data_IF_958528087851
#
_entry.id   IF_958528087851
#
_cell.length_a   1.000
_cell.length_b   1.000
_cell.length_c   1.000
_cell.angle_alpha   90.00
_cell.angle_beta   90.00
_cell.angle_gamma   90.00
#
_symmetry.space_group_name_H-M   'P 1'
#
loop_
_entity.id
_entity.type
_entity.pdbx_description
1 polymer ?
#
# COMPACT_ATOMS: atom_id res chain seq x y z
N UNK A 1 14.06 -16.43 -16.46
CA UNK A 1 13.23 -15.46 -15.92
C UNK A 1 12.05 -15.30 -16.99
N UNK A 2 11.11 -15.10 -15.64
CA UNK A 2 9.56 -14.15 -16.18
C UNK A 2 10.00 -13.02 -16.65
N UNK A 3 8.29 -13.03 -16.61
CA UNK A 3 8.27 -11.06 -17.48
C UNK A 3 7.95 -10.59 -16.76
N UNK A 4 9.09 -9.38 -16.32
CA UNK A 4 8.40 -8.18 -15.21
C UNK A 4 7.37 -7.34 -15.42
N UNK A 5 6.53 -6.64 -15.06
CA UNK A 5 5.62 -5.42 -14.94
C UNK A 5 5.60 -4.89 -13.96
N UNK A 6 5.44 -4.03 -14.02
CA UNK A 6 5.13 -2.62 -13.13
C UNK A 6 3.94 -2.26 -13.18
N UNK A 7 3.15 -1.65 -11.94
CA UNK A 7 1.33 -1.05 -11.21
C UNK A 7 1.86 -0.37 -10.86
N UNK A 8 1.46 0.95 -11.44
CA UNK A 8 1.66 2.09 -10.64
C UNK A 8 0.44 3.07 -10.60
N UNK A 9 0.16 4.19 -9.81
CA UNK A 9 -1.24 4.87 -9.69
C UNK A 9 -1.17 5.68 -8.44
N UNK A 10 -2.31 6.15 -8.20
CA UNK A 10 -2.91 7.03 -7.29
C UNK A 10 -4.15 6.43 -6.50
N UNK A 11 -4.74 6.62 -4.76
CA UNK A 11 -5.71 6.47 -4.77
C UNK A 11 -5.72 7.62 -3.64
N UNK A 12 -7.17 8.03 -3.73
CA UNK A 12 -7.29 8.70 -2.92
C UNK A 12 -7.70 7.96 -1.48
N UNK A 13 -8.02 8.48 -0.24
CA UNK A 13 -7.69 8.10 1.39
C UNK A 13 -8.24 9.59 2.27
N UNK A 14 -9.31 9.22 2.93
CA UNK A 14 -9.67 10.11 4.21
C UNK A 14 -8.86 9.76 5.13
N UNK A 15 -8.53 10.96 5.91
CA UNK A 15 -7.31 10.75 6.99
C UNK A 15 -8.14 10.12 8.43
N UNK A 16 -7.66 9.68 9.40
CA UNK A 16 -8.02 9.46 10.35
C UNK A 16 -9.16 8.04 10.12
N UNK A 17 -8.94 7.13 9.14
CA UNK A 17 -10.25 6.27 8.69
C UNK A 17 -9.17 5.12 8.04
N UNK A 18 -9.86 3.87 8.17
CA UNK A 18 -9.41 2.89 6.93
C UNK A 18 -10.22 2.98 5.63
N UNK A 19 -9.42 3.31 4.25
CA UNK A 19 -9.96 2.89 3.25
C UNK A 19 -9.46 1.96 2.55
N UNK A 20 -10.22 0.63 2.46
CA UNK A 20 -10.38 -0.48 2.06
C UNK A 20 -10.53 -0.78 0.80
N UNK A 21 -10.03 -2.20 0.12
CA UNK A 21 -10.18 -2.77 -1.21
C UNK A 21 -10.34 -1.61 -2.34
N UNK A 22 -9.18 -0.96 -2.84
CA UNK A 22 -8.52 -0.34 -3.76
C UNK A 22 -8.34 -1.24 -4.91
N UNK A 23 -8.97 -1.98 -5.47
CA UNK A 23 -8.10 -2.70 -6.66
C UNK A 23 -7.94 -2.03 -7.43
N UNK A 24 -6.71 -2.78 -7.51
CA UNK A 24 -5.10 -2.14 -8.24
C UNK A 24 -4.93 -2.81 -9.30
N UNK A 25 -5.40 -4.39 -9.60
CA UNK A 25 -4.70 -4.91 -10.43
C UNK A 25 -5.74 -5.89 -10.48
N UNK A 26 -6.26 -6.64 -11.88
CA UNK A 26 -7.27 -7.71 -12.33
C UNK A 26 -6.75 -8.23 -13.04
N UNK A 27 -6.01 -8.97 -12.94
CA UNK A 27 -5.81 -10.55 -13.84
C UNK A 27 -6.52 -11.74 -13.83
N UNK A 28 -7.30 -11.71 -14.95
CA UNK A 28 -8.27 -12.99 -15.36
C UNK A 28 -7.42 -13.71 -16.33
N UNK A 29 -6.74 -14.39 -16.33
CA UNK A 29 -5.92 -15.51 -17.51
C UNK A 29 -6.74 -17.12 -17.45
N UNK A 30 -6.64 -17.25 -18.88
CA UNK A 30 -7.33 -18.62 -18.38
C UNK A 30 -6.26 -19.55 -18.64
N UNK A 31 -4.64 -19.27 -18.48
CA UNK A 31 -3.87 -20.19 -18.19
C UNK A 31 -3.70 -20.28 -17.23
N UNK A 32 -3.97 -21.25 -16.25
CA UNK A 32 -4.14 -21.36 -14.39
C UNK A 32 -2.59 -22.09 -14.24
N UNK A 33 -1.50 -22.32 -15.79
CA UNK A 33 0.08 -22.59 -14.98
C UNK A 33 1.06 -21.06 -14.89
N UNK A 34 0.29 -19.95 -14.80
CA UNK A 34 0.98 -18.66 -14.58
C UNK A 34 0.30 -17.78 -13.74
N UNK A 35 1.44 -18.00 -12.96
CA UNK A 35 0.80 -16.43 -11.58
C UNK A 35 2.01 -15.24 -11.73
N UNK A 36 1.70 -13.85 -11.11
CA UNK A 36 2.30 -12.82 -10.83
C UNK A 36 2.64 -13.23 -9.21
N UNK A 37 3.90 -12.76 -9.13
CA UNK A 37 4.81 -12.86 -7.98
C UNK A 37 4.74 -11.21 -7.68
N UNK A 38 4.52 -10.61 -6.43
CA UNK A 38 5.06 -9.14 -6.09
C UNK A 38 6.82 -9.54 -5.74
N UNK A 39 7.08 -8.71 -6.17
CA UNK A 39 9.04 -8.87 -5.90
C UNK A 39 9.07 -7.36 -5.16
N UNK A 40 8.55 -5.90 -5.20
CA UNK A 40 8.83 -4.94 -4.73
C UNK A 40 7.59 -4.33 -5.11
N UNK A 41 6.57 -3.86 -3.95
CA UNK A 41 6.09 -2.66 -3.50
C UNK A 41 6.40 -1.58 -2.81
N UNK A 42 5.49 -0.19 -3.52
CA UNK A 42 6.14 0.88 -2.84
C UNK A 42 4.83 1.94 -2.75
N UNK A 43 5.02 2.56 -1.60
CA UNK A 43 4.00 3.34 -1.32
C UNK A 43 4.48 4.62 -0.58
N UNK A 44 4.30 5.85 -1.03
CA UNK A 44 4.35 7.12 -0.73
C UNK A 44 2.83 8.10 -0.89
N UNK A 45 2.88 9.50 0.22
CA UNK A 45 2.06 10.31 -0.05
C UNK A 45 2.22 11.12 -1.26
N UNK A 46 1.36 11.35 -2.30
CA UNK A 46 1.71 12.53 -3.28
C UNK A 46 1.13 14.16 -2.80
N UNK A 47 0.56 13.97 -1.75
CA UNK A 47 0.22 15.25 -1.03
C UNK A 47 0.76 15.19 0.04
N UNK A 48 1.26 15.97 0.55
CA UNK A 48 2.09 16.17 2.39
C UNK A 48 0.93 16.59 3.22
N UNK A 49 1.19 16.54 4.14
CA UNK A 49 -0.20 16.51 4.92
C UNK A 49 -0.34 18.24 5.19
N UNK A 50 0.70 19.74 5.02
CA UNK A 50 0.08 20.74 4.61
C UNK A 50 -0.26 21.12 3.49
N UNK A 51 -0.69 20.27 2.09
CA UNK A 51 -1.39 20.47 1.36
C UNK A 51 -3.12 20.83 1.47
N UNK A 52 -3.64 19.78 2.86
CA UNK A 52 -4.95 19.82 3.13
C UNK A 52 -4.34 21.34 4.62
N UNK A 53 -5.96 21.89 4.24
CA UNK A 53 -5.83 23.38 5.25
C UNK A 53 -6.20 23.02 6.88
N UNK A 54 -5.47 21.65 7.22
CA UNK A 54 -5.84 21.34 8.53
C UNK A 54 -4.55 21.39 9.66
N UNK A 55 -3.67 22.34 9.47
CA UNK A 55 -2.69 22.33 10.40
C UNK A 55 -1.49 22.75 9.76
N UNK A 56 -0.45 23.85 9.55
CA UNK A 56 0.52 23.68 9.32
C UNK A 56 1.66 23.19 9.78
N UNK A 57 1.65 22.48 10.77
CA UNK A 57 2.65 21.72 12.22
C UNK A 57 1.91 20.23 11.77
N UNK A 58 2.50 19.00 12.35
CA UNK A 58 2.29 18.20 12.89
C UNK A 58 2.49 16.06 12.17
N UNK A 59 2.31 15.68 13.43
CA UNK A 59 2.08 13.44 12.55
C UNK A 59 1.13 13.40 12.07
N UNK A 60 1.51 12.69 11.33
CA UNK A 60 0.49 11.00 10.05
C UNK A 60 1.51 10.01 10.46
N UNK A 61 0.37 9.04 10.41
CA UNK A 61 0.98 7.70 10.66
C UNK A 61 0.24 6.96 9.57
N UNK A 62 0.97 6.26 8.73
CA UNK A 62 0.09 5.23 7.84
C UNK A 62 0.48 4.18 8.31
N UNK A 63 -0.89 3.02 7.87
CA UNK A 63 -0.66 1.75 7.46
C UNK A 63 -1.19 1.33 6.41
N UNK A 64 -0.51 0.83 5.36
CA UNK A 64 -0.89 -0.16 4.16
C UNK A 64 -0.55 -1.73 4.55
N UNK A 65 -2.15 -2.17 3.46
CA UNK A 65 -1.37 -3.64 2.96
C UNK A 65 -1.97 -3.83 1.77
N UNK A 66 -1.14 -5.13 1.11
CA UNK A 66 -1.66 -5.38 -0.16
C UNK A 66 -2.84 -7.20 0.67
N UNK A 67 -3.79 -6.67 -0.70
CA UNK A 67 -4.48 -8.33 -0.11
C UNK A 67 -4.97 -8.98 -1.94
N UNK A 68 -5.23 -10.27 -1.61
CA UNK A 68 -5.70 -10.83 -2.81
C UNK A 68 -7.23 -11.00 -2.73
N UNK A 69 -7.91 -10.10 -2.17
CA UNK A 69 -9.46 -10.24 -1.42
C UNK A 69 -9.86 -9.38 -0.84
N UNK A 70 -11.11 -9.29 -0.78
CA UNK A 70 -11.35 -7.97 -0.57
C UNK A 70 -12.19 -8.27 1.39
N UNK A 71 -12.02 -7.09 1.55
CA UNK A 71 -12.28 -7.56 3.61
C UNK A 71 -13.34 -5.94 4.06
N UNK A 72 -13.39 -6.19 5.14
CA UNK A 72 -13.47 -5.23 5.95
C UNK A 72 -12.28 -5.11 7.00
N UNK A 73 -11.68 -4.23 6.66
CA UNK A 73 -10.41 -4.20 7.47
C UNK A 73 -10.24 -2.75 8.37
N UNK A 74 -10.03 -2.97 9.55
CA UNK A 74 -10.05 -2.02 10.27
C UNK A 74 -8.43 -1.33 10.61
N UNK A 75 -7.91 -0.79 11.84
CA UNK A 75 -6.12 -0.22 11.54
C UNK A 75 -5.10 -1.34 12.00
N UNK A 76 -5.68 -2.70 13.28
CA UNK A 76 -5.34 -3.66 13.61
C UNK A 76 -5.50 -4.80 13.02
N UNK A 77 -6.22 -4.94 11.72
CA UNK A 77 -6.06 -6.06 10.81
C UNK A 77 -5.18 -5.60 9.80
N UNK A 78 -5.17 -4.54 9.75
CA UNK A 78 -3.84 -3.93 8.65
C UNK A 78 -2.68 -4.33 9.12
N UNK A 79 -2.36 -4.41 9.99
CA UNK A 79 -1.24 -4.71 10.71
C UNK A 79 -1.10 -6.13 11.06
N UNK A 80 -1.62 -6.87 11.06
CA UNK A 80 -1.65 -8.29 12.08
C UNK A 80 -1.69 -9.21 10.76
N UNK A 81 0.01 -9.83 10.70
CA UNK A 81 0.07 -10.85 10.12
C UNK A 81 -0.94 -12.24 9.73
N UNK A 82 -1.07 -12.23 11.08
CA UNK A 82 -2.07 -13.37 11.06
C UNK A 82 -3.53 -13.42 9.89
N UNK A 83 -3.40 -12.09 9.28
CA UNK A 83 -4.39 -11.97 8.30
C UNK A 83 -4.00 -12.44 6.77
N UNK A 84 -4.32 -13.61 6.41
CA UNK A 84 -3.90 -14.58 5.37
C UNK A 84 -4.20 -13.90 4.11
N UNK A 85 -5.67 -12.68 4.41
CA UNK A 85 -5.99 -12.68 2.95
C UNK A 85 -4.74 -11.01 2.76
N UNK A 86 -3.87 -10.93 3.68
CA UNK A 86 -2.31 -9.60 3.62
C UNK A 86 -1.63 -10.22 3.01
N UNK A 87 -1.00 -9.64 2.17
CA UNK A 87 0.80 -10.26 1.90
C UNK A 87 1.85 -9.04 2.11
N UNK A 88 1.47 -7.95 1.88
CA UNK A 88 2.06 -7.15 1.78
C UNK A 88 1.84 -5.68 3.24
N UNK A 89 3.07 -4.75 3.89
CA UNK A 89 2.62 -4.53 4.97
C UNK A 89 3.79 -3.29 4.75
N UNK A 90 3.32 -1.76 5.15
CA UNK A 90 3.66 -0.97 5.14
C UNK A 90 2.81 -0.29 6.37
N UNK A 91 4.39 -0.26 7.18
CA UNK A 91 4.45 0.81 8.51
C UNK A 91 5.08 2.37 8.07
N UNK A 92 4.31 3.56 8.40
CA UNK A 92 5.18 4.92 8.06
C UNK A 92 4.83 5.75 8.81
N UNK A 93 5.72 6.87 9.36
CA UNK A 93 5.67 8.11 9.90
C UNK A 93 5.66 9.25 9.45
N UNK A 94 5.58 10.35 9.15
CA UNK A 94 5.04 11.60 8.53
C UNK A 94 5.06 12.88 9.04
N UNK A 95 5.66 13.97 9.29
CA UNK A 95 6.33 14.78 9.71
C UNK A 95 6.11 15.84 8.48
N UNK A 96 4.97 17.08 9.39
CA UNK A 96 5.32 18.21 8.37
C UNK A 96 5.43 19.40 9.35
N UNK A 97 6.12 20.71 9.08
CA UNK A 97 6.89 21.32 10.15
C UNK A 97 6.14 23.04 8.96
N UNK A 98 5.62 24.02 9.69
CA UNK A 98 5.26 25.26 9.59
C UNK A 98 5.06 25.38 7.95
N UNK A 99 5.14 24.86 6.83
CA UNK A 99 5.00 25.06 5.67
C UNK A 99 4.52 24.11 4.25
N UNK A 100 3.50 24.29 3.31
CA UNK A 100 3.42 23.19 2.93
C UNK A 100 4.82 22.05 1.89
N UNK A 101 5.71 23.23 2.16
CA UNK A 101 7.23 22.40 1.62
C UNK A 101 7.78 21.77 2.32
N UNK A 102 7.57 21.98 3.65
CA UNK A 102 8.50 21.37 4.99
C UNK A 102 8.17 20.43 5.34
N UNK A 103 7.75 19.27 4.60
CA UNK A 103 7.45 17.60 4.31
C UNK A 103 9.18 17.25 5.17
N UNK A 104 8.89 16.75 6.35
CA UNK A 104 10.26 15.91 7.37
C UNK A 104 9.68 14.72 7.58
N UNK A 105 10.26 13.65 7.01
CA UNK A 105 10.58 12.21 7.26
C UNK A 105 11.28 12.07 8.55
N UNK A 106 10.83 11.84 9.74
CA UNK A 106 11.83 11.82 11.11
C UNK A 106 13.19 10.99 11.02
N UNK A 107 13.34 9.98 9.84
CA UNK A 107 14.62 9.29 9.06
C UNK A 107 15.19 9.70 7.76
N UNK A 108 14.82 10.97 7.58
CA UNK A 108 15.13 11.02 6.11
C UNK A 108 14.32 10.63 4.89
N UNK A 109 14.27 10.86 3.35
CA UNK A 109 13.64 10.44 2.57
C UNK A 109 14.55 9.34 1.79
N UNK A 110 14.81 8.68 2.64
CA UNK A 110 15.32 7.15 1.32
C UNK A 110 14.20 6.27 0.80
N UNK A 111 14.16 6.20 -0.20
CA UNK A 111 13.43 5.46 -0.89
C UNK A 111 12.87 4.13 0.11
N UNK A 112 13.91 3.24 1.16
CA UNK A 112 13.16 2.25 1.90
C UNK A 112 12.21 2.30 2.74
N UNK A 113 12.00 3.56 3.08
CA UNK A 113 10.79 3.78 3.81
C UNK A 113 9.23 3.66 3.45
N UNK A 114 9.52 3.98 1.69
CA UNK A 114 8.11 4.21 0.75
C UNK A 114 7.90 2.32 0.70
N UNK A 115 9.15 1.42 0.45
CA UNK A 115 9.44 0.07 0.54
C UNK A 115 8.19 -1.08 1.42
N UNK A 116 7.46 -1.44 0.98
CA UNK A 116 6.38 -2.56 1.84
C UNK A 116 7.66 -4.10 2.62
N UNK A 117 7.04 -4.32 3.39
CA UNK A 117 7.55 -5.75 3.41
C UNK A 117 6.38 -6.63 2.54
N UNK A 118 7.17 -7.23 1.95
CA UNK A 118 6.53 -8.33 0.97
C UNK A 118 6.95 -9.65 1.08
N UNK A 119 5.64 -10.57 1.81
CA UNK A 119 5.67 -12.22 1.78
C UNK A 119 5.91 -12.69 0.75
N UNK A 120 7.30 -13.52 0.14
CA UNK A 120 8.10 -13.78 -0.82
C UNK A 120 7.20 -14.72 -1.64
N UNK A 121 6.19 -15.24 -0.80
CA UNK A 121 5.46 -16.88 -1.15
C UNK A 121 4.14 -16.58 -1.67
N UNK A 122 4.24 -15.38 -1.52
CA UNK A 122 2.40 -15.41 -2.07
C UNK A 122 2.16 -15.17 -3.20
N UNK A 123 1.29 -15.79 -3.96
CA UNK A 123 1.43 -15.70 -5.82
C UNK A 123 -0.03 -15.21 -6.06
N UNK A 124 -0.04 -14.28 -6.54
CA UNK A 124 -1.19 -13.43 -7.49
C UNK A 124 -1.82 -14.01 -8.24
N UNK A 125 -3.07 -14.78 -8.57
CA UNK A 125 -3.87 -15.68 -9.34
C UNK A 125 -4.84 -14.70 -10.00
N UNK A 126 -5.60 -13.62 -9.48
CA UNK A 126 -6.72 -12.78 -9.78
C UNK A 126 -6.30 -11.31 -9.55
N UNK A 127 -6.55 -10.89 -8.67
CA UNK A 127 -7.00 -9.46 -8.03
C UNK A 127 -5.55 -9.38 -6.75
N UNK A 128 -5.39 -8.25 -7.11
CA UNK A 128 -4.38 -7.62 -5.74
C UNK A 128 -5.35 -5.89 -5.47
N UNK A 129 -5.75 -5.80 -4.60
CA UNK A 129 -6.42 -4.58 -3.44
C UNK A 129 -5.27 -3.89 -2.69
N UNK A 130 -5.48 -2.72 -2.90
CA UNK A 130 -4.67 -1.97 -1.68
C UNK A 130 -5.13 -1.46 -0.78
N UNK A 131 -4.82 -1.51 0.49
CA UNK A 131 -5.66 -1.21 1.94
C UNK A 131 -4.88 -0.13 2.53
N UNK A 132 -5.35 1.06 2.83
CA UNK A 132 -4.82 2.03 3.50
C UNK A 132 -5.52 1.92 4.92
N UNK A 133 -4.91 2.35 5.69
CA UNK A 133 -5.67 3.09 7.12
C UNK A 133 -4.26 4.48 7.48
N UNK A 134 -4.95 5.65 7.58
CA UNK A 134 -4.34 6.88 7.86
C UNK A 134 -4.60 7.02 9.46
N UNK A 135 -3.91 7.56 10.14
CA UNK A 135 -4.24 8.44 11.88
C UNK A 135 -3.46 9.85 11.61
N UNK A 136 -3.73 10.88 12.49
CA UNK A 136 -3.28 11.99 12.38
C UNK A 136 -3.58 12.42 14.28
N UNK A 137 -2.62 13.80 14.22
CA UNK A 137 -2.59 14.21 15.69
C UNK A 137 -3.82 15.35 15.22
N UNK A 138 -4.55 15.15 14.89
CA UNK A 138 -5.81 15.86 14.60
C UNK A 138 -7.28 15.85 14.50
N UNK A 139 -8.38 16.34 14.50
CA UNK A 139 -9.44 15.50 14.12
C UNK A 139 -10.30 14.84 13.09
N UNK A 140 -9.93 16.34 12.06
CA UNK A 140 -10.09 16.14 10.66
C UNK A 140 -9.72 15.36 9.90
N UNK A 141 -10.46 14.89 9.38
CA UNK A 141 -10.80 14.04 7.88
C UNK A 141 -10.32 14.69 6.62
N UNK A 142 -9.56 14.80 6.28
CA UNK A 142 -9.01 15.78 4.42
C UNK A 142 -8.69 14.10 3.87
N UNK A 143 -9.37 14.57 2.81
CA UNK A 143 -9.18 13.21 1.82
C UNK A 143 -7.31 13.86 1.29
N UNK A 144 -6.57 12.69 0.74
CA UNK A 144 -5.07 13.12 0.66
C UNK A 144 -4.75 11.65 -0.86
N UNK A 145 -3.96 12.04 -1.47
CA UNK A 145 -3.65 11.12 -2.72
C UNK A 145 -1.99 10.50 -2.09
N UNK A 146 -2.44 9.13 -2.33
CA UNK A 146 -1.57 8.46 -2.19
C UNK A 146 -0.68 7.45 -3.25
N UNK A 147 0.71 7.90 -3.44
CA UNK A 147 1.16 7.00 -4.94
C UNK A 147 1.77 5.91 -4.65
N UNK A 148 1.33 4.77 -5.70
CA UNK A 148 1.85 3.38 -5.27
C UNK A 148 2.64 2.99 -6.46
N UNK A 149 3.90 2.11 -6.54
CA UNK A 149 4.11 1.37 -7.29
C UNK A 149 4.86 -0.28 -7.42
N UNK A 150 3.94 -1.23 -8.00
CA UNK A 150 4.28 -2.65 -7.46
C UNK A 150 5.00 -3.12 -8.90
N UNK A 151 6.34 -3.71 -8.45
CA UNK A 151 6.51 -4.84 -9.53
C UNK A 151 6.47 -5.75 -9.42
N UNK A 152 5.74 -6.65 -10.47
CA UNK A 152 5.49 -8.09 -10.92
C UNK A 152 6.14 -8.78 -11.32
N UNK A 153 7.15 -9.97 -11.25
CA UNK A 153 7.45 -11.31 -11.97
C UNK A 153 6.68 -12.32 -12.07
N UNK A 154 6.34 -12.39 -13.64
CA UNK A 154 5.26 -14.30 -13.75
C UNK A 154 6.08 -15.31 -13.41
N UNK A 155 5.99 -16.06 -12.47
CA UNK A 155 6.23 -16.95 -12.05
C UNK A 155 5.81 -18.16 -13.32
N UNK A 156 6.14 -19.15 -13.63
CA UNK A 156 5.35 -20.65 -14.14
C UNK A 156 5.21 -21.11 -12.22
N UNK A 157 3.88 -21.76 -12.45
CA UNK A 157 3.43 -22.49 -11.09
C UNK A 157 2.95 -23.98 -11.51
N UNK A 158 2.97 -24.79 -10.91
CA UNK A 158 2.16 -26.28 -10.99
C UNK A 158 1.06 -26.14 -10.55
N UNK A 159 0.44 -27.33 -10.57
CA UNK A 159 -1.38 -26.83 -10.24
C UNK A 159 -1.21 -27.41 -8.68
N UNK A 160 0.11 -27.61 -7.81
CA UNK A 160 -0.11 -28.36 -6.47
C UNK A 160 0.29 -26.49 -5.96
N UNK A 161 0.76 -25.62 -6.56
CA UNK A 161 1.43 -24.37 -5.97
C UNK A 161 0.08 -23.20 -6.36
N UNK A 162 -0.56 -23.49 -7.45
CA UNK A 162 -1.58 -22.35 -7.79
C UNK A 162 -3.29 -22.79 -6.97
N UNK A 163 -3.17 -23.50 -6.18
CA UNK A 163 -4.21 -23.65 -4.79
C UNK A 163 -4.84 -22.66 -4.26
#
# INVERSE_FOLDING_TARGET
MGRIFSLRGKVDTNDNQVTANHLIFDYASTDRTRAWRVIEAYIWPVEPRAASSVGSDGFMLLVAALGTDHGKFNHDELSDPSENRLFAWAQQTYNTRDAPTDFITPNGVPLGQMRMLVDPDTLITKQIYLNIGTATDVDESASREWGYLIILEERKVSAAESL
#
